data_IF_938591129619
#
_entry.id   IF_938591129619
#
_cell.length_a   1.000
_cell.length_b   1.000
_cell.length_c   1.000
_cell.angle_alpha   90.00
_cell.angle_beta   90.00
_cell.angle_gamma   90.00
#
_symmetry.space_group_name_H-M   'P 1'
#
loop_
_entity.id
_entity.type
_entity.pdbx_description
1 polymer ?
#
# COMPACT_ATOMS: atom_id res chain seq x y z
N UNK A 1 16.60 38.78 10.23
CA UNK A 1 16.41 37.81 8.93
C UNK A 1 14.85 37.72 8.82
N UNK A 2 14.47 38.01 7.76
CA UNK A 2 13.13 37.51 7.61
C UNK A 2 12.62 35.68 7.58
N UNK A 3 11.66 35.97 8.61
CA UNK A 3 11.56 34.01 8.26
C UNK A 3 9.88 33.98 7.58
N UNK A 4 10.29 32.69 6.79
CA UNK A 4 9.50 32.47 5.35
C UNK A 4 7.79 31.96 6.36
N UNK A 5 7.46 32.35 5.59
CA UNK A 5 6.01 31.99 6.31
C UNK A 5 5.27 30.80 5.73
N UNK A 6 4.80 29.67 6.60
CA UNK A 6 4.36 28.30 5.68
C UNK A 6 3.10 28.34 4.96
N UNK A 7 2.39 29.48 5.34
CA UNK A 7 0.88 30.01 4.42
C UNK A 7 1.24 30.34 2.93
N UNK A 8 2.31 30.75 2.68
CA UNK A 8 2.52 31.55 1.98
C UNK A 8 3.32 30.99 1.03
N UNK A 9 3.43 29.36 1.18
CA UNK A 9 4.24 28.57 0.32
C UNK A 9 3.26 27.62 -0.26
N UNK A 10 1.97 27.77 -0.22
CA UNK A 10 0.85 26.99 -0.57
C UNK A 10 0.99 25.44 -0.91
N UNK A 11 2.05 24.86 0.34
CA UNK A 11 1.79 23.38 0.28
C UNK A 11 1.09 22.18 0.52
N UNK A 12 0.62 21.76 -0.19
CA UNK A 12 -0.03 20.56 -0.25
C UNK A 12 0.22 19.26 -0.49
N UNK A 13 -0.28 17.99 0.26
CA UNK A 13 -0.05 16.50 0.22
C UNK A 13 0.21 16.21 -1.80
N UNK A 14 1.22 15.88 -2.28
CA UNK A 14 1.27 15.49 -3.38
C UNK A 14 1.65 14.16 -3.74
N UNK A 15 0.62 13.76 -4.06
CA UNK A 15 0.60 12.17 -4.44
C UNK A 15 0.84 11.65 -5.76
N UNK A 16 1.38 12.61 -6.76
CA UNK A 16 1.65 12.35 -8.06
C UNK A 16 1.64 10.83 -8.51
N UNK A 17 0.00 10.82 -8.88
CA UNK A 17 0.20 9.80 -9.39
C UNK A 17 0.30 9.11 -10.78
N UNK A 18 0.72 8.02 -10.94
CA UNK A 18 1.48 7.44 -11.71
C UNK A 18 0.49 6.49 -12.93
N UNK A 19 0.30 7.10 -14.33
CA UNK A 19 -0.32 6.10 -15.19
C UNK A 19 0.17 4.94 -15.86
N UNK A 20 -0.11 3.83 -14.98
CA UNK A 20 0.93 2.46 -16.10
C UNK A 20 -0.52 1.93 -17.12
N UNK A 21 -0.28 1.12 -17.75
CA UNK A 21 -1.65 0.59 -18.83
C UNK A 21 -1.29 -1.31 -18.46
N UNK A 22 -2.07 -1.73 -17.75
CA UNK A 22 -2.00 -2.88 -17.40
C UNK A 22 -3.24 -3.92 -18.38
N UNK A 23 -2.97 -5.06 -19.17
CA UNK A 23 -3.72 -5.41 -19.63
C UNK A 23 -4.80 -4.28 -20.52
N UNK A 24 -4.36 -3.61 -20.77
CA UNK A 24 -5.24 -2.38 -21.93
C UNK A 24 -6.07 -1.99 -20.74
N UNK A 25 -5.89 -1.89 -19.54
CA UNK A 25 -6.38 -1.20 -18.37
C UNK A 25 -5.85 0.03 -17.81
N UNK A 26 -6.14 1.23 -17.90
CA UNK A 26 -5.08 1.84 -16.93
C UNK A 26 -5.67 2.73 -15.63
N UNK A 27 -4.37 2.00 -14.65
CA UNK A 27 -4.23 1.75 -13.73
C UNK A 27 -3.88 3.25 -12.94
N UNK A 28 -4.00 4.17 -12.42
CA UNK A 28 -2.92 5.04 -11.39
C UNK A 28 -2.12 4.59 -10.48
N UNK A 29 -1.23 4.54 -10.16
CA UNK A 29 -0.47 4.36 -8.69
C UNK A 29 -0.20 5.64 -8.24
N UNK A 30 -0.12 5.57 -6.94
CA UNK A 30 0.26 7.02 -6.05
C UNK A 30 1.55 6.70 -6.02
N UNK A 31 2.08 7.55 -6.24
CA UNK A 31 3.81 7.75 -5.51
C UNK A 31 4.44 8.22 -4.27
N UNK A 32 3.23 8.88 -3.72
CA UNK A 32 3.36 9.17 -2.14
C UNK A 32 2.39 8.59 -1.46
N UNK A 33 1.87 8.09 -0.70
CA UNK A 33 0.83 7.57 0.56
C UNK A 33 0.57 8.34 1.73
N UNK A 34 -0.45 9.35 2.04
CA UNK A 34 -0.53 9.95 2.76
C UNK A 34 0.04 9.08 4.41
N UNK A 35 0.33 9.56 5.64
CA UNK A 35 1.15 9.05 6.40
C UNK A 35 0.22 8.40 7.47
N UNK A 36 -1.60 9.02 7.50
CA UNK A 36 -2.27 8.04 8.36
C UNK A 36 -2.87 7.00 7.29
N UNK A 37 -2.61 7.02 5.94
CA UNK A 37 -3.14 5.51 5.02
C UNK A 37 -1.78 4.44 5.12
N UNK A 38 -0.68 4.99 5.34
CA UNK A 38 0.32 4.30 5.78
C UNK A 38 0.48 3.62 6.98
N UNK A 39 -0.34 4.18 8.11
CA UNK A 39 -0.58 3.54 9.47
C UNK A 39 -1.51 2.63 9.17
N UNK A 40 -2.88 2.76 8.46
CA UNK A 40 -3.76 2.33 8.53
C UNK A 40 -3.30 1.00 7.70
N UNK A 41 -2.37 1.05 6.59
CA UNK A 41 -1.66 -0.23 5.52
C UNK A 41 -1.02 -1.20 6.68
N UNK A 42 -0.03 -0.68 6.96
CA UNK A 42 0.65 -1.54 8.32
C UNK A 42 -0.63 -2.12 9.49
N UNK A 43 -0.96 -1.18 10.27
CA UNK A 43 -1.66 -1.86 11.25
C UNK A 43 -3.05 -2.95 10.88
N UNK A 44 -3.11 -2.98 9.56
CA UNK A 44 -4.42 -4.31 9.24
C UNK A 44 -3.51 -4.68 8.46
N UNK A 45 -2.63 -5.01 8.12
CA UNK A 45 -1.31 -6.04 7.52
C UNK A 45 -1.24 -6.97 8.95
N UNK A 46 -1.05 -6.38 10.20
CA UNK A 46 -0.24 -6.96 11.38
C UNK A 46 -1.76 -7.48 12.08
N UNK A 47 -2.51 -6.69 12.20
CA UNK A 47 -4.17 -7.38 12.70
C UNK A 47 -4.18 -8.61 12.33
N UNK A 48 -4.30 -8.61 10.84
CA UNK A 48 -4.83 -10.03 9.99
C UNK A 48 -3.71 -10.91 9.94
N UNK A 49 -2.71 -10.75 10.12
CA UNK A 49 -1.66 -11.93 10.46
C UNK A 49 -1.42 -12.37 11.47
N UNK A 50 -2.26 -12.01 12.32
CA UNK A 50 -1.89 -12.39 13.99
C UNK A 50 -2.12 -13.55 14.45
N UNK A 51 -1.78 -14.72 14.73
CA UNK A 51 -2.62 -15.61 14.95
C UNK A 51 -1.85 -16.12 15.92
N UNK A 52 -2.65 -16.54 17.62
CA UNK A 52 -2.25 -17.77 18.75
C UNK A 52 -0.78 -16.77 19.21
N UNK A 53 -0.99 -14.42 19.21
CA UNK A 53 -0.19 -14.16 19.65
C UNK A 53 1.51 -13.67 18.48
N UNK A 54 1.36 -14.60 17.64
CA UNK A 54 2.60 -14.27 17.07
C UNK A 54 1.96 -13.98 15.16
N UNK A 55 3.31 -13.20 14.57
CA UNK A 55 2.34 -12.78 13.61
C UNK A 55 2.92 -13.99 12.16
N UNK A 56 1.77 -14.62 11.50
CA UNK A 56 1.74 -15.54 10.15
C UNK A 56 2.92 -14.76 9.05
N UNK A 57 4.16 -15.14 8.87
CA UNK A 57 4.80 -14.62 7.76
C UNK A 57 3.90 -14.62 6.39
N UNK A 58 3.44 -15.35 5.86
CA UNK A 58 3.15 -15.97 4.76
C UNK A 58 1.70 -15.21 5.05
N UNK A 59 0.58 -14.90 6.21
CA UNK A 59 0.05 -13.99 6.14
C UNK A 59 0.17 -12.53 5.99
N UNK A 60 1.12 -12.20 6.68
CA UNK A 60 1.63 -11.01 6.84
C UNK A 60 2.35 -10.59 5.62
N UNK A 61 2.59 -11.48 4.75
CA UNK A 61 3.36 -11.05 3.21
C UNK A 61 2.08 -10.91 2.21
N UNK A 62 0.97 -11.72 2.36
CA UNK A 62 -0.52 -11.64 1.48
C UNK A 62 -1.26 -10.44 1.87
N UNK A 63 -1.50 -10.06 2.92
CA UNK A 63 -2.16 -9.34 3.27
C UNK A 63 -1.37 -7.46 3.23
N UNK A 64 0.13 -7.61 3.06
CA UNK A 64 0.41 -6.45 2.95
C UNK A 64 0.32 -6.07 1.18
N UNK A 65 1.09 -7.10 0.51
CA UNK A 65 1.12 -6.97 -1.00
C UNK A 65 -0.80 -6.69 -1.42
N UNK A 66 -1.72 -7.43 -1.18
CA UNK A 66 -2.86 -7.00 -1.22
C UNK A 66 -3.52 -5.47 -0.59
N UNK A 67 -3.13 -5.26 0.33
CA UNK A 67 -3.55 -3.66 0.98
C UNK A 67 -3.01 -2.44 0.13
N UNK A 68 -1.45 -3.02 -0.09
CA UNK A 68 -1.26 -2.35 -1.27
C UNK A 68 -1.52 -1.76 -2.23
N UNK A 69 -2.56 -2.85 -2.74
CA UNK A 69 -3.02 -2.72 -4.36
C UNK A 69 -4.05 -1.61 -4.14
N UNK A 70 -4.71 -2.11 -2.92
CA UNK A 70 -5.90 -1.30 -2.35
C UNK A 70 -5.75 0.25 -2.28
N UNK A 71 -4.60 0.83 -1.52
CA UNK A 71 -4.41 1.81 -1.48
C UNK A 71 -3.86 2.69 -2.06
N UNK A 72 -2.25 2.06 -2.71
CA UNK A 72 -1.55 2.50 -4.03
C UNK A 72 -2.47 2.76 -5.12
N UNK A 73 -3.28 1.79 -5.70
CA UNK A 73 -3.91 2.10 -6.83
C UNK A 73 -5.28 2.92 -6.81
N UNK A 74 -6.05 3.07 -7.92
CA UNK A 74 -7.40 3.23 -8.10
C UNK A 74 -8.23 2.62 -8.65
N UNK A 75 -7.89 0.97 -8.75
CA UNK A 75 -8.57 -0.23 -8.56
C UNK A 75 -9.82 -0.26 -7.94
N UNK A 76 -10.71 -0.89 -8.11
CA UNK A 76 -11.87 -0.63 -7.48
C UNK A 76 -12.44 -2.39 -7.07
N UNK A 77 -12.55 -2.71 -6.01
CA UNK A 77 -13.07 -4.12 -5.78
C UNK A 77 -14.53 -4.02 -5.15
N UNK A 78 -15.07 -4.67 -5.39
CA UNK A 78 -17.06 -5.44 -4.94
C UNK A 78 -16.53 -5.59 -3.17
N UNK A 79 -17.39 -5.49 -2.62
CA UNK A 79 -17.05 -6.43 -1.24
C UNK A 79 -17.28 -8.26 -1.82
N UNK A 80 -17.83 -8.50 -2.29
CA UNK A 80 -18.16 -9.96 -2.90
C UNK A 80 -16.84 -10.36 -3.45
N UNK A 81 -16.01 -9.00 -4.14
CA UNK A 81 -14.48 -9.80 -4.29
C UNK A 81 -13.82 -9.67 -3.33
N UNK A 82 -13.97 -8.99 -1.99
CA UNK A 82 -12.83 -8.96 -1.11
C UNK A 82 -13.45 -9.91 -0.08
N UNK A 83 -14.90 -10.46 -0.24
CA UNK A 83 -14.88 -11.75 0.68
C UNK A 83 -14.00 -12.77 1.25
N UNK A 84 -13.47 -13.27 0.03
CA UNK A 84 -11.99 -13.86 -0.18
C UNK A 84 -10.58 -13.93 -0.25
N UNK A 85 -9.86 -13.06 0.66
CA UNK A 85 -8.74 -11.97 0.12
C UNK A 85 -7.96 -12.87 -0.01
N UNK A 86 -7.96 -14.18 0.19
CA UNK A 86 -6.41 -15.02 -0.09
C UNK A 86 -6.75 -15.47 -1.45
N UNK A 87 -7.77 -15.25 -1.74
CA UNK A 87 -8.45 -16.25 -3.59
C UNK A 87 -7.84 -14.61 -4.03
N UNK A 88 -8.21 -13.91 -4.18
CA UNK A 88 -8.56 -12.56 -4.73
C UNK A 88 -6.77 -12.30 -4.96
N UNK A 89 -5.98 -12.14 -3.53
CA UNK A 89 -4.59 -12.26 -3.68
C UNK A 89 -4.03 -12.95 -4.63
N UNK A 90 -4.41 -14.15 -4.69
CA UNK A 90 -3.63 -15.22 -5.92
C UNK A 90 -3.70 -15.04 -7.46
N UNK A 91 -4.93 -14.56 -7.81
CA UNK A 91 -5.99 -14.07 -8.68
C UNK A 91 -4.79 -12.81 -9.50
N UNK A 92 -4.67 -11.99 -8.42
CA UNK A 92 -4.14 -10.49 -8.90
C UNK A 92 -2.34 -11.02 -8.86
N UNK A 93 -1.65 -11.73 -7.85
CA UNK A 93 -0.63 -12.26 -7.86
C UNK A 93 -0.14 -13.41 -9.24
N UNK A 94 -0.56 -13.82 -9.26
CA UNK A 94 -0.76 -14.99 -10.94
C UNK A 94 -0.89 -14.20 -12.09
N UNK A 95 -1.10 -13.38 -11.50
CA UNK A 95 -1.73 -12.26 -13.20
C UNK A 95 -0.91 -11.53 -13.22
N UNK A 96 0.30 -11.18 -12.36
CA UNK A 96 1.02 -10.09 -12.44
C UNK A 96 1.06 -8.78 -11.86
N UNK A 97 -0.05 -8.71 -12.00
CA UNK A 97 -0.34 -7.52 -11.08
C UNK A 97 0.53 -6.78 -9.56
N UNK A 98 0.29 -7.46 -8.77
CA UNK A 98 0.61 -6.98 -7.68
C UNK A 98 2.48 -6.38 -8.26
N UNK A 99 3.05 -7.28 -8.86
CA UNK A 99 4.94 -7.45 -9.49
C UNK A 99 4.60 -6.15 -9.93
N UNK A 100 3.34 -5.26 -11.31
CA UNK A 100 3.79 -4.57 -11.87
C UNK A 100 3.38 -3.19 -10.56
N UNK A 101 2.33 -2.86 -9.99
CA UNK A 101 2.17 -2.02 -8.68
C UNK A 101 3.35 -1.43 -8.22
N UNK A 102 3.99 -2.73 -7.63
CA UNK A 102 5.46 -2.62 -6.93
C UNK A 102 6.48 -2.18 -7.66
N UNK A 103 6.99 -2.45 -9.26
CA UNK A 103 7.95 -1.67 -10.13
C UNK A 103 7.41 -0.17 -10.12
N UNK A 104 6.09 0.36 -9.75
CA UNK A 104 6.09 1.90 -10.30
C UNK A 104 5.17 2.41 -8.70
N UNK A 105 5.77 2.23 -8.00
CA UNK A 105 5.90 2.93 -6.43
C UNK A 105 7.32 2.89 -5.82
N UNK A 106 7.63 4.26 -5.81
CA UNK A 106 9.13 4.59 -5.46
C UNK A 106 9.76 3.80 -4.11
N UNK A 107 10.70 3.54 -4.33
CA UNK A 107 11.63 2.47 -3.43
C UNK A 107 11.30 2.73 -2.14
N UNK A 108 11.64 4.26 -1.49
CA UNK A 108 11.02 4.63 -0.59
C UNK A 108 10.33 4.36 0.01
N UNK A 109 8.91 4.91 -0.65
CA UNK A 109 8.05 4.66 -0.45
C UNK A 109 7.65 2.92 0.66
N UNK A 110 8.31 2.05 -0.61
CA UNK A 110 8.07 0.63 -0.40
C UNK A 110 8.63 0.11 0.89
N UNK A 111 9.74 0.51 0.99
CA UNK A 111 10.93 0.29 2.37
C UNK A 111 10.33 0.78 3.17
N UNK A 112 10.14 2.09 3.44
CA UNK A 112 9.55 2.52 4.67
C UNK A 112 8.44 2.03 5.24
N UNK A 113 7.26 1.22 4.42
CA UNK A 113 6.32 0.42 5.06
C UNK A 113 6.98 -0.71 5.91
N UNK A 114 8.18 -1.36 5.18
CA UNK A 114 8.47 -2.60 6.36
C UNK A 114 9.24 -1.91 7.22
N UNK A 115 9.89 -0.94 7.34
CA UNK A 115 10.55 -0.35 8.52
C UNK A 115 9.61 -0.09 9.87
N UNK A 116 8.23 0.64 9.15
CA UNK A 116 7.07 0.98 10.13
C UNK A 116 6.51 -0.27 10.74
N UNK A 117 6.46 -1.63 9.77
CA UNK A 117 6.16 -2.78 10.28
C UNK A 117 6.64 -3.69 11.50
N UNK A 118 8.06 -3.08 10.78
CA UNK A 118 9.14 -4.32 11.91
C UNK A 118 9.27 -3.69 13.16
N UNK A 119 9.42 -2.25 13.33
CA UNK A 119 8.86 -1.39 14.28
C UNK A 119 8.09 -1.93 15.32
N UNK A 120 6.97 -1.82 14.43
CA UNK A 120 5.54 -2.40 15.62
C UNK A 120 5.67 -3.66 15.31
N UNK A 121 5.89 -4.62 14.84
CA UNK A 121 5.99 -6.04 15.42
C UNK A 121 7.61 -5.75 16.50
N UNK A 122 8.37 -5.47 16.89
CA UNK A 122 9.22 -5.45 18.16
C UNK A 122 8.59 -4.66 19.26
N UNK A 123 7.17 -3.99 19.37
CA UNK A 123 7.11 -3.57 21.02
C UNK A 123 6.61 -4.56 21.39
#
# INVERSE_FOLDING_TARGET
>A
MAKTIYASMKMKVQTNPKEIDFNGNKIEILQYLPIEDKYDLVMVTLQKSLEDGVYNPIKKDMYFHLYLVYMYTDITFTDKQKEDESKLYDVLESNGLITEVIKNIPEEEYNKLFEYMNELMDL
#
